data_IF_285924988637
#
_entry.id   IF_285924988637
#
_cell.length_a   1.000
_cell.length_b   1.000
_cell.length_c   1.000
_cell.angle_alpha   90.00
_cell.angle_beta   90.00
_cell.angle_gamma   90.00
#
_symmetry.space_group_name_H-M   'P 1'
#
loop_
_entity.id
_entity.type
_entity.pdbx_description
1 polymer ?
#
# COMPACT_ATOMS: atom_id res chain seq x y z
N UNK A 1 -3.96 33.79 38.33
CA UNK A 1 -3.85 32.84 38.69
C UNK A 1 -2.07 32.78 39.32
N UNK A 2 -1.90 32.29 40.48
CA UNK A 2 -1.01 32.57 41.41
C UNK A 2 0.43 32.29 41.44
N UNK A 3 1.68 32.21 41.44
CA UNK A 3 2.61 32.43 41.08
C UNK A 3 3.27 30.72 41.30
N UNK A 4 2.48 29.93 42.13
CA UNK A 4 2.50 28.83 42.30
C UNK A 4 1.66 27.79 40.98
N UNK A 5 0.77 28.29 40.63
CA UNK A 5 -0.26 27.71 39.57
C UNK A 5 0.75 27.62 38.28
N UNK A 6 1.86 28.98 38.26
CA UNK A 6 2.67 28.47 36.91
C UNK A 6 3.40 28.01 36.95
N UNK A 7 4.41 27.49 38.04
CA UNK A 7 5.54 26.67 38.47
C UNK A 7 4.56 25.31 38.32
N UNK A 8 3.70 24.75 38.83
CA UNK A 8 3.18 23.53 39.22
C UNK A 8 3.01 23.16 37.31
N UNK A 9 2.28 24.00 36.73
CA UNK A 9 1.99 23.81 34.97
C UNK A 9 3.67 24.02 34.08
N UNK A 10 4.69 24.20 35.05
CA UNK A 10 5.91 24.21 34.33
C UNK A 10 6.45 22.91 34.39
N UNK A 11 5.99 22.75 36.41
CA UNK A 11 6.32 21.11 36.59
C UNK A 11 5.78 20.02 35.58
N UNK A 12 4.61 20.07 35.12
CA UNK A 12 4.10 19.35 34.37
C UNK A 12 4.20 18.82 33.24
N UNK A 13 4.30 20.35 32.33
CA UNK A 13 4.66 20.11 31.39
C UNK A 13 6.22 19.77 30.77
N UNK A 14 7.16 19.72 31.99
CA UNK A 14 8.43 19.32 32.34
C UNK A 14 8.68 17.43 32.57
N UNK A 15 7.68 17.20 32.96
CA UNK A 15 7.29 15.67 33.43
C UNK A 15 7.03 15.07 31.96
N UNK A 16 5.92 15.81 31.57
CA UNK A 16 5.43 15.49 30.45
C UNK A 16 6.23 14.98 28.97
N UNK A 17 7.19 16.42 29.16
CA UNK A 17 8.36 16.24 28.22
C UNK A 17 9.70 14.87 28.65
N UNK A 18 9.65 15.01 29.70
CA UNK A 18 10.59 14.09 30.04
C UNK A 18 9.93 12.28 29.97
N UNK A 19 8.94 12.19 30.48
CA UNK A 19 7.74 11.19 30.01
C UNK A 19 8.01 10.53 28.45
N UNK A 20 7.67 11.75 27.22
CA UNK A 20 7.63 11.39 26.27
C UNK A 20 9.25 11.11 25.89
N UNK A 21 10.20 12.18 26.25
CA UNK A 21 10.99 11.78 26.01
C UNK A 21 12.10 10.33 25.97
N UNK A 22 11.69 9.53 27.56
CA UNK A 22 11.80 8.63 27.46
C UNK A 22 10.98 7.47 27.10
N UNK A 23 9.96 7.53 27.06
CA UNK A 23 8.98 6.62 25.81
C UNK A 23 9.69 6.99 24.21
N UNK A 24 10.21 7.77 23.75
CA UNK A 24 11.01 8.00 23.02
C UNK A 24 11.76 7.38 22.62
N UNK A 25 12.96 7.26 23.68
CA UNK A 25 14.72 6.66 23.87
C UNK A 25 14.12 4.92 23.93
N UNK A 26 13.35 4.12 24.39
CA UNK A 26 12.82 3.16 24.62
C UNK A 26 12.19 2.23 23.20
N UNK A 27 11.55 2.82 22.60
CA UNK A 27 11.27 2.74 21.29
C UNK A 27 12.02 3.03 19.98
N UNK A 28 12.84 3.71 20.14
CA UNK A 28 13.91 3.31 18.74
C UNK A 28 14.75 2.71 19.04
N UNK A 29 14.19 1.79 20.33
CA UNK A 29 14.82 0.05 20.07
C UNK A 29 14.03 -0.62 19.33
N UNK A 30 13.05 -0.37 19.36
CA UNK A 30 11.62 -1.40 18.65
C UNK A 30 11.84 -1.26 17.15
N UNK A 31 11.91 0.47 16.58
CA UNK A 31 12.25 0.80 15.27
C UNK A 31 13.69 0.67 14.70
N UNK A 32 13.76 0.35 13.25
CA UNK A 32 15.15 0.49 12.83
C UNK A 32 15.39 2.07 12.53
N UNK A 33 16.79 1.77 12.81
CA UNK A 33 17.47 3.33 12.55
C UNK A 33 17.16 4.18 11.21
N UNK A 34 17.42 3.09 9.95
CA UNK A 34 16.98 3.64 8.70
C UNK A 34 16.06 4.71 8.37
N UNK A 35 14.67 4.06 9.76
CA UNK A 35 13.43 4.60 9.45
C UNK A 35 13.71 6.10 9.94
N UNK A 36 14.00 6.31 11.31
CA UNK A 36 14.48 7.43 11.63
C UNK A 36 15.06 8.89 10.33
N UNK A 37 16.18 8.31 9.64
CA UNK A 37 16.98 8.88 8.99
C UNK A 37 15.64 9.63 7.40
N UNK A 38 14.90 8.70 7.33
CA UNK A 38 14.54 8.82 6.19
C UNK A 38 12.73 9.65 6.31
N UNK A 39 12.32 9.68 7.53
CA UNK A 39 10.99 10.12 7.71
C UNK A 39 11.23 11.47 8.45
N UNK A 40 10.31 12.78 8.34
CA UNK A 40 10.03 13.81 9.33
C UNK A 40 9.02 13.06 10.90
N UNK A 41 9.50 13.88 11.49
CA UNK A 41 8.85 13.74 13.45
C UNK A 41 7.40 13.54 12.79
N UNK A 42 6.67 13.85 12.10
CA UNK A 42 5.14 13.85 12.45
C UNK A 42 5.07 12.33 11.95
N UNK A 43 5.57 11.75 10.58
CA UNK A 43 5.52 10.57 9.76
C UNK A 43 5.92 9.42 11.08
N UNK A 44 7.11 9.94 12.03
CA UNK A 44 7.62 8.89 13.06
C UNK A 44 6.71 8.53 14.82
N UNK A 45 5.89 10.51 15.21
CA UNK A 45 5.55 10.28 15.87
C UNK A 45 3.66 9.84 15.69
N UNK A 46 3.28 9.39 14.61
CA UNK A 46 2.32 8.17 13.69
C UNK A 46 2.94 6.77 13.80
N UNK A 47 3.79 6.27 13.52
CA UNK A 47 4.46 4.92 14.20
C UNK A 47 5.01 4.96 15.70
N UNK A 48 5.16 5.60 16.22
CA UNK A 48 5.27 5.62 17.87
C UNK A 48 4.00 5.73 18.67
N UNK A 49 3.12 5.92 18.23
CA UNK A 49 1.66 6.43 18.64
C UNK A 49 1.24 4.82 18.49
N UNK A 50 1.05 3.72 16.94
CA UNK A 50 1.20 2.69 16.87
C UNK A 50 1.90 1.46 18.20
N UNK A 51 3.18 2.01 18.17
CA UNK A 51 3.88 1.21 19.26
C UNK A 51 3.59 1.57 20.72
N UNK A 52 3.06 2.19 20.43
CA UNK A 52 2.22 2.66 22.21
C UNK A 52 1.14 2.37 22.39
N UNK A 53 0.21 2.22 21.49
CA UNK A 53 -1.40 1.72 21.44
C UNK A 53 -1.34 0.10 21.48
N UNK A 54 0.01 -0.41 21.47
CA UNK A 54 0.02 -2.27 20.86
C UNK A 54 -0.17 -2.34 19.53
N UNK A 55 -0.48 -1.40 18.89
CA UNK A 55 -1.23 -1.78 17.32
C UNK A 55 -0.06 -2.50 16.39
N UNK A 56 1.07 -1.73 16.89
CA UNK A 56 2.07 -2.40 16.23
C UNK A 56 3.31 -3.09 17.44
N UNK A 57 3.98 -3.90 17.35
CA UNK A 57 4.68 -4.48 18.03
C UNK A 57 6.50 -4.08 17.70
N UNK A 58 6.67 -4.21 16.69
CA UNK A 58 8.23 -3.81 16.13
C UNK A 58 7.85 -3.52 14.68
N UNK A 59 8.46 -2.25 13.90
CA UNK A 59 9.29 -1.89 12.63
C UNK A 59 10.52 -2.66 12.14
N UNK A 60 10.53 -3.49 11.18
CA UNK A 60 12.15 -3.18 11.30
C UNK A 60 12.52 -3.41 9.94
N UNK A 61 13.95 -4.21 9.27
CA UNK A 61 14.13 -3.42 8.13
C UNK A 61 13.06 -2.95 6.88
N UNK A 62 13.72 -2.20 5.84
CA UNK A 62 13.41 -2.04 4.51
C UNK A 62 13.25 -3.24 3.61
N UNK A 63 11.86 -3.48 3.24
CA UNK A 63 11.21 -4.53 2.30
C UNK A 63 11.31 -4.17 1.45
N UNK A 64 10.96 -3.05 0.69
CA UNK A 64 10.55 -2.18 -0.70
C UNK A 64 10.81 -0.58 -0.78
N UNK A 65 12.09 -0.31 -1.55
CA UNK A 65 11.55 1.47 -1.45
C UNK A 65 11.24 1.74 -2.75
N UNK A 66 10.05 2.16 -2.77
CA UNK A 66 9.35 2.97 -3.79
C UNK A 66 9.98 4.46 -3.52
N UNK A 67 9.27 5.12 -4.95
CA UNK A 67 9.59 6.81 -5.08
C UNK A 67 8.77 7.30 -4.41
N UNK A 68 7.45 6.93 -4.22
CA UNK A 68 6.58 7.49 -3.45
C UNK A 68 6.13 7.08 -1.77
N UNK A 69 6.63 5.90 -1.59
CA UNK A 69 6.94 5.18 -0.34
C UNK A 69 7.86 4.22 0.07
N UNK A 70 7.49 4.01 1.53
CA UNK A 70 8.64 2.51 1.72
C UNK A 70 8.00 1.40 2.35
N UNK A 71 7.88 0.49 2.07
CA UNK A 71 7.40 -0.81 3.10
C UNK A 71 8.43 -1.46 4.00
N UNK A 72 7.51 -1.59 5.13
CA UNK A 72 9.04 -1.95 6.10
C UNK A 72 8.31 -3.28 6.67
N UNK A 73 9.14 -4.31 6.98
CA UNK A 73 8.66 -5.45 7.70
C UNK A 73 8.36 -4.92 8.92
N UNK A 74 7.28 -5.38 9.75
CA UNK A 74 6.72 -5.13 11.02
C UNK A 74 6.00 -6.47 11.73
N UNK A 75 5.96 -6.71 13.20
CA UNK A 75 4.88 -7.16 13.54
C UNK A 75 3.79 -6.88 14.62
N UNK A 76 2.56 -7.16 14.19
CA UNK A 76 1.52 -6.49 15.32
C UNK A 76 1.57 -6.79 16.61
N UNK A 77 0.08 -6.19 16.90
CA UNK A 77 0.26 -6.43 18.30
C UNK A 77 -0.04 -7.88 18.95
N UNK A 78 -0.84 -8.94 17.90
CA UNK A 78 -0.93 -10.30 18.13
C UNK A 78 0.59 -11.41 17.83
N UNK A 79 1.45 -10.25 17.00
CA UNK A 79 2.12 -11.28 16.95
C UNK A 79 2.98 -11.65 15.49
N UNK A 80 2.08 -11.41 14.43
CA UNK A 80 2.12 -11.67 12.76
C UNK A 80 2.67 -10.57 11.99
N UNK A 81 3.71 -11.14 11.13
CA UNK A 81 4.41 -10.65 10.41
C UNK A 81 3.34 -9.37 9.58
N UNK A 82 3.58 -8.50 9.25
CA UNK A 82 2.72 -7.08 8.79
C UNK A 82 3.72 -6.63 7.86
N UNK A 83 3.30 -5.68 6.70
CA UNK A 83 3.97 -5.04 5.93
C UNK A 83 3.46 -3.62 6.42
N UNK A 84 4.39 -2.88 6.57
CA UNK A 84 4.13 -1.16 6.87
C UNK A 84 4.57 -0.63 5.84
N UNK A 85 3.57 0.10 5.29
CA UNK A 85 3.64 1.28 4.01
C UNK A 85 3.56 2.44 4.52
N UNK A 86 4.91 3.09 4.56
CA UNK A 86 4.32 4.43 4.55
C UNK A 86 4.96 5.33 3.50
N UNK A 87 3.86 6.37 3.39
CA UNK A 87 3.95 7.49 2.49
C UNK A 87 4.56 8.31 2.75
N UNK A 88 5.79 8.67 2.05
CA UNK A 88 6.45 9.84 1.58
C UNK A 88 5.57 11.24 1.04
N UNK A 89 5.75 11.90 2.45
CA UNK A 89 5.35 13.50 2.21
C UNK A 89 6.67 14.49 1.39
N UNK A 90 7.06 14.02 0.28
CA UNK A 90 8.24 14.67 -0.67
C UNK A 90 7.97 15.79 -1.80
N UNK A 91 7.67 16.64 -2.25
CA UNK A 91 7.18 17.66 -3.03
C UNK A 91 6.23 17.73 -3.76
N UNK A 92 5.70 18.75 -4.58
CA UNK A 92 4.42 19.25 -5.01
C UNK A 92 4.31 18.45 -6.57
N UNK A 93 5.52 17.83 -6.98
CA UNK A 93 5.35 17.32 -8.18
C UNK A 93 4.60 16.13 -8.68
N UNK A 94 4.94 15.27 -7.21
CA UNK A 94 3.81 14.09 -6.91
C UNK A 94 2.53 14.52 -6.80
N UNK A 95 1.98 16.14 -6.51
CA UNK A 95 0.45 15.82 -6.13
C UNK A 95 -0.33 16.02 -7.97
N UNK A 96 0.53 16.75 -8.58
CA UNK A 96 -0.09 17.07 -10.22
C UNK A 96 -0.87 15.37 -11.07
N UNK A 97 0.61 14.79 -10.67
CA UNK A 97 0.05 13.35 -11.54
C UNK A 97 -0.90 12.30 -11.05
N UNK A 98 -1.05 12.60 -9.62
CA UNK A 98 -2.43 11.97 -8.46
C UNK A 98 -3.61 12.66 -9.00
N UNK A 99 -3.75 13.58 -10.15
CA UNK A 99 -4.95 14.22 -10.07
C UNK A 99 -6.21 13.50 -10.54
N UNK A 100 -5.52 12.60 -11.65
CA UNK A 100 -6.12 12.11 -12.93
C UNK A 100 -6.76 10.86 -11.99
N UNK A 101 -6.29 10.28 -11.10
CA UNK A 101 -6.74 9.44 -10.49
C UNK A 101 -7.83 9.21 -9.01
N UNK A 102 -8.00 10.87 -8.88
CA UNK A 102 -8.67 10.58 -8.03
C UNK A 102 -10.01 11.91 -8.23
N UNK A 103 -10.35 11.60 -9.54
CA UNK A 103 -11.39 12.39 -10.37
C UNK A 103 -12.88 11.79 -9.47
N UNK A 104 -14.13 12.76 -9.69
CA UNK A 104 -15.31 11.85 -9.10
C UNK A 104 -15.12 10.97 -7.62
N UNK A 105 -13.92 10.87 -7.23
CA UNK A 105 -13.61 10.17 -5.68
C UNK A 105 -14.33 10.98 -4.48
N UNK A 106 -15.65 10.40 -4.25
CA UNK A 106 -16.20 11.22 -2.68
C UNK A 106 -15.22 11.47 -1.88
N UNK A 107 -14.00 10.77 -1.62
CA UNK A 107 -12.73 11.40 -0.90
C UNK A 107 -12.51 12.46 -1.07
N UNK A 108 -11.88 12.67 -2.31
CA UNK A 108 -11.29 13.83 -2.99
C UNK A 108 -12.53 14.84 -3.16
N UNK A 109 -13.92 15.00 -2.90
CA UNK A 109 -14.43 15.95 -3.12
C UNK A 109 -13.35 17.49 -2.83
N UNK A 110 -13.02 18.00 -2.01
CA UNK A 110 -11.92 19.09 -1.64
C UNK A 110 -11.02 18.49 -1.36
N UNK A 111 -9.96 18.88 -2.73
CA UNK A 111 -8.74 17.90 -2.49
C UNK A 111 -8.02 19.27 -1.60
N UNK A 112 -7.19 18.82 -0.46
CA UNK A 112 -6.61 20.03 0.57
C UNK A 112 -5.07 20.69 -0.22
N UNK A 113 -5.52 21.71 0.45
CA UNK A 113 -4.20 22.88 -0.04
C UNK A 113 -2.62 22.10 0.57
N UNK A 114 -2.98 21.26 1.83
CA UNK A 114 -1.51 20.97 2.32
C UNK A 114 -1.52 19.93 2.08
N UNK A 115 -0.18 19.81 1.82
CA UNK A 115 0.26 18.69 1.23
C UNK A 115 0.63 17.40 1.79
N UNK A 116 0.65 17.20 3.10
CA UNK A 116 0.68 16.39 3.95
C UNK A 116 -0.91 15.66 4.29
N UNK A 117 -2.33 16.49 4.49
CA UNK A 117 -3.09 16.41 4.50
C UNK A 117 -3.59 15.50 3.32
N UNK A 118 -3.03 16.01 1.95
CA UNK A 118 -3.16 15.15 0.71
C UNK A 118 -2.82 13.93 0.69
N UNK A 119 -1.61 13.58 0.94
CA UNK A 119 -0.84 12.59 1.34
C UNK A 119 -1.96 11.29 2.36
N UNK A 120 -2.09 11.77 3.28
CA UNK A 120 -2.95 11.13 4.52
C UNK A 120 -4.39 10.74 3.74
N UNK A 121 -5.12 11.35 2.83
CA UNK A 121 -6.31 10.87 1.83
C UNK A 121 -5.80 10.02 1.04
N UNK A 122 -4.39 9.83 0.52
CA UNK A 122 -3.81 9.05 -0.39
C UNK A 122 -3.83 7.53 0.29
N UNK A 123 -3.00 7.69 1.19
CA UNK A 123 -3.19 6.67 2.30
C UNK A 123 -4.45 5.85 2.75
N UNK A 124 -5.74 7.11 2.85
CA UNK A 124 -6.86 6.40 3.53
C UNK A 124 -7.30 5.98 2.15
N UNK A 125 -6.94 6.22 1.10
CA UNK A 125 -7.68 5.58 -0.22
C UNK A 125 -7.19 4.17 -0.71
N UNK A 126 -5.75 4.30 -0.22
CA UNK A 126 -5.16 2.99 -0.73
C UNK A 126 -6.06 2.10 0.25
N UNK A 127 -6.09 1.94 1.52
CA UNK A 127 -7.00 0.94 2.48
C UNK A 127 -7.96 1.32 2.18
N UNK A 128 -9.15 1.68 1.55
CA UNK A 128 -10.45 1.72 1.13
C UNK A 128 -10.79 0.48 0.16
N UNK A 129 -9.40 0.60 -0.80
CA UNK A 129 -9.22 0.16 -2.39
C UNK A 129 -9.37 -1.13 -2.00
N UNK A 130 -8.13 -1.51 -1.08
CA UNK A 130 -7.59 -2.87 -0.50
C UNK A 130 -8.30 -3.16 -0.24
N UNK A 131 -9.29 -2.73 0.73
CA UNK A 131 -10.67 -3.32 1.73
C UNK A 131 -11.67 -3.75 0.92
N UNK A 132 -11.91 -3.02 0.06
CA UNK A 132 -12.72 -3.24 -1.23
C UNK A 132 -12.43 -4.44 -2.25
N UNK A 133 -11.08 -4.70 -2.21
CA UNK A 133 -10.88 -5.55 -3.38
C UNK A 133 -10.54 -6.99 -2.39
N UNK A 134 -10.62 -6.97 -0.98
CA UNK A 134 -10.37 -8.36 -0.38
C UNK A 134 -11.69 -8.66 0.10
N UNK A 135 -12.81 -7.99 0.65
CA UNK A 135 -13.99 -8.15 0.47
C UNK A 135 -14.78 -8.47 -0.57
N UNK A 136 -14.32 -8.43 -1.82
CA UNK A 136 -14.38 -8.98 -3.18
C UNK A 136 -13.80 -10.42 -3.36
N UNK A 137 -13.06 -10.51 -2.43
CA UNK A 137 -12.12 -12.06 -2.45
C UNK A 137 -10.96 -11.67 -3.84
N UNK A 138 -10.83 -10.75 -4.32
CA UNK A 138 -9.55 -10.59 -5.06
C UNK A 138 -8.32 -10.93 -3.92
N UNK A 139 -7.61 -11.74 -4.36
CA UNK A 139 -6.04 -11.97 -3.70
C UNK A 139 -5.22 -10.44 -3.85
N UNK A 140 -5.24 -9.91 -2.52
CA UNK A 140 -4.63 -8.51 -2.32
C UNK A 140 -3.62 -9.03 -0.98
N UNK A 141 -3.16 -8.21 -0.11
CA UNK A 141 -2.79 -8.42 0.99
C UNK A 141 -3.93 -7.55 2.17
N UNK A 142 -4.38 -8.81 3.07
CA UNK A 142 -5.59 -8.59 3.87
C UNK A 142 -5.13 -6.67 4.37
N UNK A 143 -5.89 -5.76 4.35
CA UNK A 143 -5.70 -4.22 4.99
C UNK A 143 -6.07 -4.32 6.82
N UNK A 144 -5.02 -4.03 7.19
CA UNK A 144 -5.64 -4.58 8.69
C UNK A 144 -5.74 -2.81 9.05
N UNK A 145 -5.12 -1.87 9.25
CA UNK A 145 -5.55 -0.63 9.68
C UNK A 145 -4.39 0.46 8.56
N UNK A 146 -5.16 1.96 8.99
CA UNK A 146 -4.53 2.73 8.22
C UNK A 146 -4.11 4.18 9.62
N UNK A 147 -3.16 4.84 9.53
CA UNK A 147 -3.36 6.14 10.38
C UNK A 147 -2.51 7.09 9.48
N UNK A 148 -2.49 8.36 9.21
CA UNK A 148 -2.46 9.31 8.20
C UNK A 148 -1.59 8.78 7.50
N UNK A 149 -0.24 8.99 7.19
CA UNK A 149 0.59 8.44 6.58
C UNK A 149 0.88 6.87 5.99
N UNK A 150 0.66 6.14 7.32
CA UNK A 150 1.11 4.76 7.69
C UNK A 150 0.09 3.71 6.88
N UNK A 151 -0.14 2.95 6.22
CA UNK A 151 -0.79 1.78 5.64
C UNK A 151 -0.32 0.36 6.33
N UNK A 152 -0.93 -0.45 7.33
CA UNK A 152 -0.36 -1.75 7.96
C UNK A 152 -1.41 -3.05 7.24
N UNK A 153 -0.95 -3.72 6.28
CA UNK A 153 -1.44 -4.59 5.89
C UNK A 153 -0.35 -5.88 6.02
N UNK A 154 -1.27 -7.07 5.76
CA UNK A 154 -0.75 -7.73 5.77
C UNK A 154 0.48 -8.46 4.51
N UNK A 155 1.56 -9.20 5.36
CA UNK A 155 2.66 -9.49 4.69
C UNK A 155 2.96 -10.80 4.43
N UNK A 156 2.94 -10.47 2.71
CA UNK A 156 2.97 -11.09 1.79
C UNK A 156 4.38 -11.56 1.47
N UNK A 157 4.68 -12.87 2.59
CA UNK A 157 6.02 -13.06 2.67
C UNK A 157 6.21 -14.45 4.18
N UNK A 158 7.59 -15.01 4.19
CA UNK A 158 7.91 -15.60 5.21
C UNK A 158 8.87 -15.02 5.85
N UNK A 159 9.03 -15.40 7.27
CA UNK A 159 10.30 -15.27 7.83
C UNK A 159 11.28 -13.79 7.66
N UNK A 160 10.36 -12.53 7.42
CA UNK A 160 10.40 -10.88 7.52
C UNK A 160 11.21 -11.16 5.62
N UNK A 161 10.93 -12.12 4.79
CA UNK A 161 11.33 -12.14 3.29
C UNK A 161 9.64 -12.24 2.52
N UNK A 162 9.74 -11.53 2.11
CA UNK A 162 8.72 -11.07 0.66
C UNK A 162 8.58 -12.36 -0.10
N UNK A 163 7.35 -12.31 -0.71
CA UNK A 163 7.39 -13.15 -1.94
C UNK A 163 8.14 -12.09 -3.50
N UNK A 164 8.53 -13.23 -4.29
CA UNK A 164 8.85 -12.16 -5.28
C UNK A 164 8.08 -11.65 -6.32
N UNK A 165 7.88 -10.58 -7.31
CA UNK A 165 7.07 -9.90 -7.91
C UNK A 165 7.15 -10.79 -9.51
N UNK A 166 6.52 -10.66 -9.98
CA UNK A 166 5.68 -12.01 -11.38
C UNK A 166 7.06 -11.66 -12.44
N UNK A 167 7.82 -10.15 -12.15
CA UNK A 167 9.20 -10.02 -13.06
C UNK A 167 10.17 -10.63 -12.81
N UNK A 168 10.39 -10.70 -11.33
CA UNK A 168 11.83 -11.61 -10.64
C UNK A 168 12.14 -12.76 -10.95
N UNK A 169 10.96 -13.64 -10.81
CA UNK A 169 11.43 -14.94 -11.61
C UNK A 169 11.03 -15.19 -12.63
N UNK A 170 11.46 -16.90 -13.36
CA UNK A 170 11.06 -17.24 -14.49
C UNK A 170 10.97 -18.45 -14.08
N UNK A 171 9.77 -18.45 -15.01
CA UNK A 171 8.76 -19.52 -15.08
C UNK A 171 8.69 -20.39 -16.46
N UNK A 172 8.48 -22.22 -16.23
CA UNK A 172 8.50 -22.76 -17.33
C UNK A 172 7.02 -22.69 -17.90
N UNK A 173 6.86 -22.95 -19.29
CA UNK A 173 5.76 -22.82 -19.90
C UNK A 173 4.51 -23.21 -19.87
N UNK A 174 4.33 -24.04 -18.94
CA UNK A 174 3.16 -24.84 -18.53
C UNK A 174 2.85 -24.02 -16.77
N UNK A 175 3.99 -23.14 -16.38
CA UNK A 175 3.71 -22.51 -15.28
C UNK A 175 3.22 -20.74 -15.86
N UNK A 176 3.68 -20.80 -16.34
CA UNK A 176 3.20 -19.39 -17.34
C UNK A 176 2.10 -19.23 -17.64
N UNK A 177 1.18 -20.81 -18.53
CA UNK A 177 -0.21 -20.48 -18.95
C UNK A 177 -1.12 -20.63 -17.57
N UNK A 178 -0.58 -21.54 -16.57
CA UNK A 178 -0.88 -20.85 -15.08
C UNK A 178 -0.88 -19.74 -14.53
N UNK A 179 0.17 -19.18 -14.70
CA UNK A 179 0.16 -17.87 -14.19
C UNK A 179 -1.05 -16.72 -14.68
N UNK A 180 -0.87 -16.79 -16.31
CA UNK A 180 -1.78 -16.25 -17.27
C UNK A 180 -3.22 -16.18 -16.95
N UNK A 181 -3.77 -17.26 -16.65
CA UNK A 181 -5.08 -17.84 -16.79
C UNK A 181 -5.45 -17.03 -15.02
N UNK A 182 -4.74 -17.34 -14.06
CA UNK A 182 -5.16 -16.47 -12.76
C UNK A 182 -4.73 -15.20 -12.60
N UNK A 183 -3.88 -14.29 -13.68
CA UNK A 183 -3.80 -12.85 -13.44
C UNK A 183 -5.24 -13.21 -14.41
N UNK A 184 -5.71 -13.28 -15.40
CA UNK A 184 -6.84 -12.80 -15.86
C UNK A 184 -8.10 -13.14 -15.40
N UNK A 185 -8.28 -13.81 -14.34
CA UNK A 185 -9.24 -14.40 -13.38
C UNK A 185 -9.42 -13.04 -11.81
N UNK A 186 -7.89 -12.32 -11.50
CA UNK A 186 -7.87 -12.08 -10.80
C UNK A 186 -8.23 -10.31 -11.05
N UNK A 187 -7.92 -10.03 -12.67
CA UNK A 187 -8.74 -8.86 -12.84
C UNK A 187 -9.96 -8.64 -13.41
N UNK A 188 -10.76 -10.01 -13.39
CA UNK A 188 -11.93 -10.00 -14.10
C UNK A 188 -12.76 -9.65 -12.71
N UNK A 189 -12.66 -10.68 -11.75
CA UNK A 189 -12.43 -10.48 -9.88
C UNK A 189 -12.60 -8.71 -9.64
N UNK A 190 -11.22 -8.54 -9.74
CA UNK A 190 -11.40 -7.00 -9.18
C UNK A 190 -12.28 -5.82 -10.35
N UNK A 191 -12.38 -6.11 -11.36
CA UNK A 191 -13.21 -5.22 -12.64
C UNK A 191 -14.91 -5.68 -12.12
N UNK A 192 -14.71 -7.18 -11.74
CA UNK A 192 -16.57 -7.17 -11.74
C UNK A 192 -17.41 -6.83 -10.43
N UNK A 193 -16.32 -7.77 -9.56
CA UNK A 193 -16.68 -7.88 -8.20
C UNK A 193 -16.31 -7.14 -7.65
N UNK A 194 -15.17 -6.56 -7.62
CA UNK A 194 -14.73 -5.24 -6.65
C UNK A 194 -14.75 -4.22 -7.49
N UNK A 195 -15.72 -3.70 -8.55
CA UNK A 195 -16.39 -3.37 -9.10
C UNK A 195 -15.09 -1.54 -9.53
N UNK A 196 -13.96 -2.00 -9.83
CA UNK A 196 -12.51 -1.18 -9.94
C UNK A 196 -11.68 -1.78 -11.15
N UNK A 197 -10.85 -0.85 -11.07
CA UNK A 197 -9.42 -0.89 -12.02
C UNK A 197 -8.33 -0.46 -11.53
N UNK A 198 -7.27 -1.40 -11.36
CA UNK A 198 -5.93 -1.18 -10.73
C UNK A 198 -5.47 -0.16 -10.97
N UNK A 199 -5.37 0.86 -12.21
CA UNK A 199 -4.82 2.10 -12.44
C UNK A 199 -3.37 2.42 -12.52
N UNK A 200 -2.45 1.41 -12.48
CA UNK A 200 -1.41 1.11 -12.66
C UNK A 200 -0.51 -0.21 -12.63
N UNK A 201 -1.36 -0.72 -13.72
CA UNK A 201 -1.20 -2.60 -13.79
C UNK A 201 -0.19 -2.70 -14.80
N UNK A 202 0.47 -3.83 -13.80
CA UNK A 202 2.08 -4.08 -14.47
C UNK A 202 2.23 -5.21 -13.63
N UNK A 203 3.36 -6.49 -14.16
CA UNK A 203 3.97 -7.26 -13.45
C UNK A 203 5.21 -6.83 -12.31
N UNK A 204 5.17 -5.75 -12.25
CA UNK A 204 5.85 -5.07 -10.98
C UNK A 204 4.65 -4.86 -9.63
N UNK A 205 3.35 -5.29 -10.22
CA UNK A 205 2.24 -5.03 -9.41
C UNK A 205 1.75 -6.45 -8.90
N UNK A 206 2.50 -7.81 -9.45
CA UNK A 206 1.57 -8.62 -9.10
C UNK A 206 2.64 -9.42 -8.73
N UNK A 207 2.47 -9.96 -7.28
CA UNK A 207 3.67 -10.91 -6.09
C UNK A 207 3.09 -12.95 -6.47
N UNK A 208 4.37 -13.38 -6.79
CA UNK A 208 3.95 -15.05 -6.85
C UNK A 208 4.22 -15.42 -5.36
N UNK A 209 3.55 -15.56 -4.85
CA UNK A 209 3.66 -16.75 -3.83
C UNK A 209 3.34 -18.45 -3.77
N UNK A 210 3.43 -19.13 -2.79
CA UNK A 210 3.50 -20.86 -2.48
C UNK A 210 2.86 -20.94 -3.36
N UNK A 211 3.25 -22.21 -4.22
CA UNK A 211 2.20 -22.78 -4.93
C UNK A 211 1.81 -22.25 -6.44
N UNK A 212 2.67 -20.99 -6.89
CA UNK A 212 2.24 -20.61 -7.87
C UNK A 212 1.09 -18.76 -7.38
N UNK A 213 0.78 -18.93 -6.03
CA UNK A 213 -0.44 -18.15 -6.00
C UNK A 213 -0.10 -16.57 -5.85
N UNK A 214 -1.03 -16.08 -7.10
CA UNK A 214 -0.80 -14.57 -7.19
C UNK A 214 -1.55 -13.75 -6.42
N UNK A 215 -0.74 -12.54 -5.50
CA UNK A 215 -1.60 -11.56 -5.20
C UNK A 215 -1.20 -9.92 -6.00
N UNK A 216 -2.15 -9.27 -5.76
CA UNK A 216 -2.37 -8.29 -6.58
C UNK A 216 -1.78 -7.00 -5.69
N UNK A 217 -0.89 -6.51 -5.64
CA UNK A 217 -0.62 -4.81 -4.89
C UNK A 217 -0.34 -3.75 -5.45
N UNK A 218 -0.57 -2.91 -4.93
CA UNK A 218 -0.54 -1.49 -4.38
C UNK A 218 -1.52 -0.93 -5.54
N UNK A 219 -2.66 -1.09 -4.93
CA UNK A 219 -4.05 -0.47 -4.81
C UNK A 219 -4.24 1.47 -4.76
N UNK A 220 -3.06 1.72 -4.68
CA UNK A 220 -3.04 3.59 -4.28
C UNK A 220 -3.55 4.21 -5.68
N UNK A 221 -3.20 3.76 -6.61
CA UNK A 221 -3.65 4.35 -8.04
C UNK A 221 -5.48 3.69 -8.53
N UNK A 222 -6.04 2.50 -7.76
CA UNK A 222 -7.14 1.84 -8.33
C UNK A 222 -8.68 2.68 -8.43
N UNK A 223 -8.83 2.88 -9.17
CA UNK A 223 -10.45 3.77 -9.99
C UNK A 223 -11.94 3.33 -9.44
N UNK A 224 -12.16 3.56 -9.30
CA UNK A 224 -14.08 2.93 -9.17
C UNK A 224 -14.16 2.68 -11.27
N UNK A 225 -15.40 1.55 -11.42
CA UNK A 225 -15.10 0.98 -12.97
C UNK A 225 -15.85 2.43 -13.78
N UNK A 226 -16.68 3.25 -13.10
CA UNK A 226 -17.45 4.20 -14.03
C UNK A 226 -16.44 5.24 -13.73
N UNK A 227 -15.22 5.60 -13.35
CA UNK A 227 -13.84 6.91 -13.83
C UNK A 227 -13.89 6.96 -15.41
N UNK A 228 -13.84 7.98 -15.71
CA UNK A 228 -14.02 8.82 -17.00
C UNK A 228 -12.53 7.58 -17.63
N UNK A 229 -11.64 7.81 -16.27
CA UNK A 229 -10.10 6.77 -17.39
C UNK A 229 -10.37 5.40 -17.14
N UNK A 230 -10.87 4.72 -16.66
CA UNK A 230 -11.00 3.32 -15.90
C UNK A 230 -11.21 2.45 -17.26
N UNK A 231 -11.53 2.43 -18.44
CA UNK A 231 -11.12 2.20 -19.92
C UNK A 231 -9.48 2.29 -20.25
N UNK A 232 -9.27 2.92 -20.10
CA UNK A 232 -7.80 3.98 -20.63
C UNK A 232 -6.98 3.20 -19.83
N UNK A 233 -6.66 3.02 -18.37
CA UNK A 233 -6.25 2.47 -17.34
C UNK A 233 -6.49 0.47 -17.46
N UNK A 234 -7.67 0.31 -17.95
CA UNK A 234 -7.65 -1.21 -18.02
C UNK A 234 -6.70 -1.80 -19.27
N UNK A 235 -7.21 -1.04 -20.55
CA UNK A 235 -6.20 -1.20 -21.63
C UNK A 235 -5.26 -1.16 -21.45
N UNK A 236 -4.43 -0.07 -21.52
CA UNK A 236 -3.57 0.29 -20.94
C UNK A 236 -2.50 -1.24 -20.23
N UNK A 237 -3.22 -1.17 -19.12
CA UNK A 237 -2.59 -1.98 -17.91
C UNK A 237 -2.71 -3.85 -18.91
N UNK A 238 -3.35 -4.18 -19.46
CA UNK A 238 -3.71 -4.96 -20.27
C UNK A 238 -2.49 -4.96 -21.39
N UNK A 239 -2.60 -4.30 -22.06
CA UNK A 239 -1.29 -3.90 -23.42
C UNK A 239 0.31 -4.27 -22.31
N UNK A 240 0.11 -3.97 -21.63
CA UNK A 240 1.60 -4.05 -20.68
C UNK A 240 1.79 -5.61 -20.48
N UNK A 241 0.18 -5.94 -19.83
CA UNK A 241 0.68 -7.58 -19.45
C UNK A 241 0.65 -8.51 -20.55
N UNK A 242 -0.13 -8.26 -21.68
CA UNK A 242 -0.02 -8.82 -22.80
C UNK A 242 1.20 -8.65 -23.32
N UNK A 243 2.10 -7.96 -23.31
CA UNK A 243 3.12 -7.32 -24.09
C UNK A 243 4.25 -8.16 -22.69
N UNK A 244 4.16 -8.59 -21.52
CA UNK A 244 4.99 -8.89 -20.81
C UNK A 244 4.75 -10.70 -21.10
N UNK A 245 3.62 -10.94 -20.75
CA UNK A 245 3.58 -12.45 -21.16
C UNK A 245 4.14 -12.59 -22.55
N UNK A 246 4.14 -12.14 -23.50
CA UNK A 246 4.57 -12.75 -25.28
C UNK A 246 6.32 -12.49 -25.38
N UNK A 247 6.23 -11.72 -24.26
CA UNK A 247 7.98 -11.70 -24.03
C UNK A 247 8.71 -12.71 -23.45
N UNK A 248 7.58 -13.54 -22.79
CA UNK A 248 8.10 -14.58 -21.93
C UNK A 248 7.50 -15.90 -22.66
N UNK A 249 7.08 -15.95 -23.60
CA UNK A 249 6.86 -17.13 -24.66
C UNK A 249 5.60 -17.22 -24.76
N UNK A 250 4.54 -16.77 -24.28
CA UNK A 250 2.90 -17.51 -24.56
C UNK A 250 2.67 -16.37 -25.17
N UNK A 251 1.81 -17.05 -26.54
CA UNK A 251 0.91 -16.20 -27.67
C UNK A 251 0.00 -15.57 -26.49
N UNK A 252 -0.14 -14.28 -26.31
CA UNK A 252 -1.44 -13.90 -25.99
C UNK A 252 -1.93 -12.47 -26.92
N UNK A 253 -3.17 -12.63 -26.80
CA UNK A 253 -4.26 -11.89 -27.12
C UNK A 253 -4.49 -10.56 -26.45
N UNK A 254 -4.13 -9.15 -26.56
CA UNK A 254 -4.71 -8.01 -25.12
C UNK A 254 -6.39 -8.06 -25.60
N UNK A 255 -6.86 -8.46 -27.10
CA UNK A 255 -8.52 -8.17 -27.33
C UNK A 255 -8.97 -9.20 -26.46
N UNK A 256 -8.89 -10.22 -26.60
CA UNK A 256 -9.48 -11.24 -26.64
C UNK A 256 -9.38 -11.09 -24.85
N UNK A 257 -8.40 -11.01 -23.95
CA UNK A 257 -7.86 -10.98 -22.43
C UNK A 257 -8.82 -9.75 -22.37
N UNK A 258 -9.02 -8.51 -22.75
CA UNK A 258 -9.94 -7.56 -22.04
C UNK A 258 -11.53 -8.44 -22.04
N UNK A 259 -11.69 -8.99 -23.27
CA UNK A 259 -13.36 -9.32 -23.41
C UNK A 259 -13.11 -10.21 -22.19
N UNK A 260 -12.39 -11.12 -21.59
CA UNK A 260 -12.14 -12.37 -20.49
C UNK A 260 -12.45 -11.58 -19.35
N UNK A 261 -11.51 -10.39 -19.43
CA UNK A 261 -11.66 -10.11 -17.55
C UNK A 261 -13.64 -8.88 -17.54
N UNK A 262 -14.22 -8.48 -18.90
CA UNK A 262 -15.25 -7.79 -18.73
C UNK A 262 -16.41 -8.67 -18.75
N UNK A 263 -16.07 -9.75 -19.08
CA UNK A 263 -17.05 -11.23 -19.20
C UNK A 263 -17.54 -11.29 -17.66
N UNK A 264 -16.64 -11.16 -17.20
CA UNK A 264 -16.16 -12.52 -15.46
C UNK A 264 -16.04 -13.83 -16.04
N UNK A 265 -15.02 -14.03 -15.54
CA UNK A 265 -14.34 -15.45 -15.80
C UNK A 265 -15.38 -16.61 -15.92
#
# INVERSE_FOLDING_TARGET
>A
MSQWDKAERKLSLKEYRKDREQRYLVKRSELDESLEEVFDGQTLMTVYDMLNTGRLRKVMGVVSTGKESRIYHGVDGSGLEVAVKIYLVSTAEFRRNRLQYVVNDPRFKKIPRNFRRFIYLWSEREYANLTQAFNAGVPVPKPLFQQNNVLVMEFLGENGVRYPLLHEEKFEPDELETIFNQVVEILAKLYNDGGMVHGDLSQYNIMVGKGLKLYLIDLAQAVAKDHPMAETFLTHGVSVLSSFFTKAGLRVDGEEMLKKIRRGG
#
